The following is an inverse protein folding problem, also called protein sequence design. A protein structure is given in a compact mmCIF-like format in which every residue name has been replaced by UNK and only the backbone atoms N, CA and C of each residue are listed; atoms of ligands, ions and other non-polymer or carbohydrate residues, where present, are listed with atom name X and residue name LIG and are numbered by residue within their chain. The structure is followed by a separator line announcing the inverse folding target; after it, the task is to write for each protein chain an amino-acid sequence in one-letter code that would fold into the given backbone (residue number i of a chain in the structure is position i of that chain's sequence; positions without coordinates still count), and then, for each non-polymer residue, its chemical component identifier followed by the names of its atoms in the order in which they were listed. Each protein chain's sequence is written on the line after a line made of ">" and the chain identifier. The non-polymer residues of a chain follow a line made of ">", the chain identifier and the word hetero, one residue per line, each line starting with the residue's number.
data_IF_345325793770
#
_entry.id   IF_345325793770
#
_cell.length_a   1.000
_cell.length_b   1.000
_cell.length_c   1.000
_cell.angle_alpha   90.00
_cell.angle_beta   90.00
_cell.angle_gamma   90.00
#
_symmetry.space_group_name_H-M   'P 1'
#
loop_
_entity.id
_entity.type
_entity.pdbx_description
1 polymer ?
#
# COMPACT_ATOMS: atom_id res chain seq x y z
N UNK A 1 24.07 -9.18 -14.82
CA UNK A 1 22.98 -9.41 -14.66
C UNK A 1 22.26 -9.14 -15.68
N UNK A 2 20.75 -9.31 -16.39
CA UNK A 2 20.28 -9.06 -17.21
C UNK A 2 19.56 -7.25 -16.78
N UNK A 3 19.41 -6.11 -17.39
CA UNK A 3 19.08 -5.27 -17.31
C UNK A 3 17.33 -5.06 -16.92
N UNK A 4 16.98 -4.18 -16.13
CA UNK A 4 15.21 -4.10 -16.14
C UNK A 4 14.70 -4.21 -16.89
N UNK A 5 15.12 -3.43 -17.88
CA UNK A 5 14.62 -3.23 -19.28
C UNK A 5 14.20 -4.72 -20.07
N UNK A 6 15.14 -5.88 -19.73
CA UNK A 6 15.20 -7.20 -19.99
C UNK A 6 14.33 -7.97 -19.23
N UNK A 7 14.50 -7.99 -18.07
CA UNK A 7 13.53 -8.27 -17.66
C UNK A 7 12.00 -7.94 -17.68
N UNK A 8 11.71 -6.44 -18.08
CA UNK A 8 10.64 -6.09 -17.85
C UNK A 8 9.99 -7.10 -19.76
N UNK A 9 10.53 -6.76 -20.73
CA UNK A 9 10.46 -7.13 -21.27
C UNK A 9 10.22 -8.93 -21.56
N UNK A 10 10.87 -9.80 -20.86
CA UNK A 10 10.56 -10.89 -20.75
C UNK A 10 9.45 -10.91 -20.01
N UNK A 11 8.83 -10.47 -18.85
CA UNK A 11 7.89 -10.53 -18.32
C UNK A 11 6.27 -10.61 -18.93
N UNK A 12 6.46 -9.81 -20.01
CA UNK A 12 5.81 -9.20 -20.57
C UNK A 12 4.91 -9.99 -21.82
N UNK A 13 5.75 -10.75 -22.16
CA UNK A 13 5.76 -12.33 -22.62
C UNK A 13 5.18 -13.28 -22.27
N UNK A 14 4.70 -13.48 -21.08
CA UNK A 14 4.01 -13.99 -19.90
C UNK A 14 2.38 -13.75 -19.89
N UNK A 15 1.80 -14.84 -20.30
CA UNK A 15 -0.11 -14.84 -20.18
C UNK A 15 0.45 -13.84 -18.86
N UNK A 16 -1.22 -13.10 -18.39
CA UNK A 16 -1.89 -12.45 -17.99
C UNK A 16 -1.33 -13.17 -16.36
N UNK A 17 -2.09 -14.54 -16.21
CA UNK A 17 -1.92 -15.46 -15.23
C UNK A 17 -0.95 -15.46 -14.57
N UNK A 18 0.38 -15.91 -15.60
CA UNK A 18 1.99 -15.64 -14.78
C UNK A 18 2.54 -14.62 -14.62
N UNK A 19 2.29 -13.59 -15.03
CA UNK A 19 2.39 -12.33 -15.11
C UNK A 19 2.31 -11.56 -13.66
N UNK A 20 1.35 -11.84 -13.16
CA UNK A 20 0.56 -11.73 -11.83
C UNK A 20 1.30 -12.30 -10.93
N UNK A 21 1.10 -13.84 -10.97
CA UNK A 21 1.98 -14.43 -9.63
C UNK A 21 3.33 -14.22 -9.99
N UNK A 22 4.24 -13.69 -11.00
CA UNK A 22 5.66 -13.00 -11.15
C UNK A 22 5.57 -11.61 -10.30
N UNK A 23 5.27 -10.62 -10.35
CA UNK A 23 4.93 -9.99 -9.63
C UNK A 23 4.38 -9.77 -8.22
N UNK A 24 3.45 -10.90 -7.62
CA UNK A 24 3.70 -11.27 -6.56
C UNK A 24 4.80 -11.43 -5.93
N UNK A 25 5.72 -12.54 -6.39
CA UNK A 25 6.75 -13.06 -6.06
C UNK A 25 8.05 -11.79 -5.29
N UNK A 26 7.82 -11.21 -6.84
CA UNK A 26 8.65 -10.10 -6.82
C UNK A 26 8.31 -8.90 -5.89
N UNK A 27 7.30 -8.75 -5.80
CA UNK A 27 6.88 -8.03 -4.71
C UNK A 27 6.97 -8.92 -2.82
N UNK A 28 7.17 -10.06 -3.01
CA UNK A 28 7.30 -10.62 -1.78
C UNK A 28 8.91 -10.63 -1.30
N UNK A 29 9.66 -10.77 -2.90
CA UNK A 29 10.93 -10.41 -2.39
C UNK A 29 11.27 -9.35 -1.50
N UNK A 30 10.82 -8.15 -1.61
CA UNK A 30 11.43 -6.91 -1.17
C UNK A 30 11.18 -6.89 0.24
N UNK A 31 12.14 -6.03 1.26
CA UNK A 31 11.81 -5.94 2.46
C UNK A 31 10.92 -5.39 2.68
N UNK A 32 10.06 -5.83 3.68
CA UNK A 32 8.82 -5.28 4.31
C UNK A 32 8.79 -3.71 4.43
N UNK A 33 9.90 -3.00 4.84
CA UNK A 33 10.17 -2.22 4.89
C UNK A 33 10.23 -1.58 3.56
N UNK A 34 9.37 -0.78 3.23
CA UNK A 34 9.36 0.15 2.04
C UNK A 34 10.49 1.63 2.55
N UNK A 35 11.93 1.11 2.18
CA UNK A 35 13.19 2.14 2.03
C UNK A 35 12.21 3.41 1.27
N UNK A 36 11.42 3.79 1.10
CA UNK A 36 10.74 4.96 0.62
C UNK A 36 11.40 6.08 0.98
N UNK A 37 12.97 6.90 0.67
CA UNK A 37 12.95 7.71 0.95
C UNK A 37 12.17 9.38 0.79
N UNK A 38 10.67 9.32 0.55
CA UNK A 38 9.78 9.53 1.57
C UNK A 38 8.55 9.58 0.93
N UNK A 39 7.90 9.18 2.09
CA UNK A 39 6.03 9.69 2.58
C UNK A 39 5.73 8.79 3.52
N UNK A 40 6.41 8.18 4.19
CA UNK A 40 4.68 7.00 5.22
C UNK A 40 5.10 8.35 6.18
N UNK A 41 6.27 8.42 6.83
CA UNK A 41 5.98 8.92 8.15
C UNK A 41 5.33 10.70 7.74
N UNK A 42 6.02 11.48 6.71
CA UNK A 42 5.95 12.57 6.27
C UNK A 42 4.30 12.31 5.79
N UNK A 43 3.92 12.23 5.20
CA UNK A 43 2.03 11.41 4.88
C UNK A 43 1.26 11.42 6.53
N UNK A 44 1.98 10.75 7.42
CA UNK A 44 1.06 10.13 8.71
C UNK A 44 1.32 11.57 9.07
N UNK A 45 2.23 12.57 9.69
CA UNK A 45 2.10 13.84 10.19
C UNK A 45 1.24 15.19 9.79
N UNK A 46 1.56 14.91 8.16
CA UNK A 46 0.27 15.67 7.34
C UNK A 46 -1.07 15.46 7.27
N UNK A 47 -1.40 14.09 7.73
CA UNK A 47 -2.87 13.53 8.11
C UNK A 47 -3.51 14.01 9.17
N UNK A 48 -2.33 13.78 10.32
CA UNK A 48 -2.64 13.85 11.57
C UNK A 48 -3.35 15.58 11.45
N UNK A 49 -1.62 16.66 11.16
CA UNK A 49 -2.45 17.98 10.80
C UNK A 49 -3.92 18.34 9.98
N UNK A 50 -3.95 17.66 9.64
CA UNK A 50 -5.39 17.93 8.61
C UNK A 50 -6.74 17.37 9.22
N UNK A 51 -6.35 16.65 10.16
CA UNK A 51 -7.30 15.64 11.61
C UNK A 51 -7.67 16.93 12.89
N UNK A 52 -5.96 17.45 12.91
CA UNK A 52 -6.28 18.23 13.89
C UNK A 52 -7.17 19.79 13.39
N UNK A 53 -6.89 20.37 12.39
CA UNK A 53 -7.65 21.21 11.74
C UNK A 53 -9.17 20.99 11.25
N UNK A 54 -9.50 19.83 11.10
CA UNK A 54 -11.12 19.52 10.40
C UNK A 54 -11.43 17.98 10.87
N UNK A 55 -11.61 18.15 12.30
CA UNK A 55 -11.83 17.10 13.27
C UNK A 55 -13.13 16.39 12.45
N UNK A 56 -14.11 16.78 11.16
CA UNK A 56 -15.57 16.38 10.97
C UNK A 56 -15.00 15.20 9.42
N UNK A 57 -13.77 16.01 8.84
CA UNK A 57 -12.75 14.82 8.38
C UNK A 57 -12.68 13.46 8.75
N UNK A 58 -12.64 13.00 9.56
CA UNK A 58 -12.51 12.00 10.98
C UNK A 58 -13.81 11.48 11.31
N UNK A 59 -13.09 10.27 12.54
CA UNK A 59 -14.27 9.27 13.42
C UNK A 59 -14.02 9.53 14.50
N UNK A 60 -14.99 9.50 15.55
CA UNK A 60 -14.28 8.92 16.46
C UNK A 60 -13.86 7.79 16.55
N UNK A 61 -13.12 7.31 17.70
CA UNK A 61 -12.63 5.52 18.03
C UNK A 61 -14.03 5.24 18.43
N UNK A 62 -14.96 5.47 19.02
CA UNK A 62 -16.27 4.95 19.51
C UNK A 62 -17.72 5.38 18.06
N UNK A 63 -17.15 5.67 16.78
CA UNK A 63 -18.07 5.38 15.96
C UNK A 63 -17.12 4.63 14.87
N UNK A 64 -15.70 3.92 14.46
CA UNK A 64 -14.81 3.05 14.07
C UNK A 64 -15.61 2.20 15.23
N UNK A 65 -15.38 1.92 16.33
CA UNK A 65 -15.69 0.70 16.88
C UNK A 65 -17.24 0.27 16.47
N UNK A 66 -18.01 0.83 16.71
CA UNK A 66 -19.27 1.04 15.86
C UNK A 66 -19.71 0.00 14.59
N UNK A 67 -18.96 0.60 13.73
CA UNK A 67 -18.69 0.30 12.34
C UNK A 67 -18.00 -0.67 12.55
N UNK A 68 -16.73 -1.26 12.77
CA UNK A 68 -16.34 -2.67 12.86
C UNK A 68 -17.31 -3.40 13.57
N UNK A 69 -18.13 -3.32 14.27
CA UNK A 69 -19.13 -4.82 15.09
C UNK A 69 -20.30 -4.73 14.03
N UNK A 70 -20.82 -3.71 13.72
CA UNK A 70 -21.91 -4.07 12.67
C UNK A 70 -21.35 -4.64 10.64
N UNK A 71 -20.02 -4.75 11.12
CA UNK A 71 -20.02 -5.89 9.80
C UNK A 71 -19.42 -6.77 10.03
N UNK A 72 -19.33 -7.34 11.37
CA UNK A 72 -19.12 -9.33 11.95
C UNK A 72 -20.38 -9.53 11.95
N UNK A 73 -21.25 -8.53 12.33
CA UNK A 73 -22.65 -8.76 12.25
C UNK A 73 -23.68 -9.67 10.94
#
# INVERSE_FOLDING_TARGET
>A
MPSITEVEKLAFELPDSQRTILAAHLLQSLPPVLDDEDEGIAEALRRNAELDANPNIGISLEQFDQHVQARRD
#
